data_IF_757723603162
#
_entry.id   IF_757723603162
#
_cell.length_a   1.000
_cell.length_b   1.000
_cell.length_c   1.000
_cell.angle_alpha   90.00
_cell.angle_beta   90.00
_cell.angle_gamma   90.00
#
_symmetry.space_group_name_H-M   'P 1'
#
loop_
_entity.id
_entity.type
_entity.pdbx_description
1 polymer ?
#
# COMPACT_ATOMS: atom_id res chain seq x y z
N UNK A 1 -1.15 3.96 -26.08
CA UNK A 1 -0.69 4.41 -24.63
C UNK A 1 -2.09 4.57 -23.64
N UNK A 2 -3.06 4.99 -23.94
CA UNK A 2 -4.58 5.38 -23.68
C UNK A 2 -4.71 4.14 -23.06
N UNK A 3 -5.07 3.24 -22.90
CA UNK A 3 -5.45 1.80 -21.92
C UNK A 3 -5.09 1.84 -21.01
N UNK A 4 -3.33 1.79 -21.05
CA UNK A 4 -2.12 1.49 -20.24
C UNK A 4 -2.38 2.88 -19.11
N UNK A 5 -2.67 3.73 -19.90
CA UNK A 5 -3.51 4.90 -18.25
C UNK A 5 -4.70 4.47 -18.12
N UNK A 6 -5.52 4.64 -18.78
CA UNK A 6 -6.92 3.99 -17.96
C UNK A 6 -6.87 2.83 -16.84
N UNK A 7 -6.02 1.62 -16.81
CA UNK A 7 -6.31 0.64 -16.42
C UNK A 7 -5.62 1.35 -15.15
N UNK A 8 -4.06 1.76 -15.05
CA UNK A 8 -3.54 1.77 -14.41
C UNK A 8 -4.08 3.18 -12.94
N UNK A 9 -4.92 4.21 -13.93
CA UNK A 9 -5.45 5.18 -12.94
C UNK A 9 -6.83 4.63 -12.45
N UNK A 10 -7.07 3.58 -13.04
CA UNK A 10 -8.33 2.90 -12.65
C UNK A 10 -8.27 2.27 -11.04
N UNK A 11 -7.07 1.51 -10.71
CA UNK A 11 -6.29 1.22 -9.69
C UNK A 11 -6.34 2.17 -8.72
N UNK A 12 -5.66 3.00 -9.03
CA UNK A 12 -5.44 3.97 -7.85
C UNK A 12 -6.67 4.91 -7.70
N UNK A 13 -7.34 5.23 -8.51
CA UNK A 13 -8.69 5.85 -8.13
C UNK A 13 -9.82 4.92 -6.72
N UNK A 14 -9.85 3.35 -7.43
CA UNK A 14 -10.66 2.53 -6.92
C UNK A 14 -10.42 2.59 -5.51
N UNK A 15 -8.74 2.88 -5.43
CA UNK A 15 -7.93 2.07 -3.71
C UNK A 15 -8.49 3.59 -2.91
N UNK A 16 -8.34 4.50 -3.84
CA UNK A 16 -8.67 5.49 -2.64
C UNK A 16 -10.62 5.76 -2.36
N UNK A 17 -11.18 5.03 -3.31
CA UNK A 17 -12.26 4.90 -2.89
C UNK A 17 -12.58 3.69 -1.56
N UNK A 18 -11.72 2.66 -1.91
CA UNK A 18 -11.69 1.96 -0.61
C UNK A 18 -11.09 2.49 0.34
N UNK A 19 -10.44 2.81 0.31
CA UNK A 19 -9.72 3.92 1.59
C UNK A 19 -11.06 4.65 2.31
N UNK A 20 -11.51 5.28 1.42
CA UNK A 20 -12.83 6.39 1.96
C UNK A 20 -13.94 5.50 2.61
N UNK A 21 -13.84 4.26 2.06
CA UNK A 21 -14.98 3.52 2.31
C UNK A 21 -15.02 3.12 3.76
N UNK A 22 -13.82 2.70 3.49
CA UNK A 22 -13.08 1.89 5.74
C UNK A 22 -12.71 2.93 6.28
N UNK A 23 -12.33 4.18 6.09
CA UNK A 23 -12.59 5.39 6.83
C UNK A 23 -13.96 5.67 7.44
N UNK A 24 -14.84 5.59 6.38
CA UNK A 24 -16.46 6.43 6.57
C UNK A 24 -17.01 4.50 7.65
N UNK A 25 -16.59 3.54 7.39
CA UNK A 25 -17.63 2.47 7.96
C UNK A 25 -16.60 1.76 8.67
N UNK A 26 -15.86 2.14 9.81
CA UNK A 26 -15.15 1.69 10.25
C UNK A 26 -15.70 1.27 11.83
N UNK A 27 -17.09 0.86 11.81
CA UNK A 27 -17.59 0.22 13.01
C UNK A 27 -16.99 -0.90 13.82
N UNK A 28 -16.42 -1.42 13.52
CA UNK A 28 -15.42 -2.77 14.36
C UNK A 28 -14.61 -2.60 14.05
N UNK A 29 -13.46 -2.71 14.94
CA UNK A 29 -12.15 -3.02 15.11
C UNK A 29 -11.66 -1.66 14.53
N UNK A 30 -11.97 -0.42 15.11
CA UNK A 30 -11.61 0.93 14.55
C UNK A 30 -10.60 1.20 14.06
N UNK A 31 -9.31 1.08 14.83
CA UNK A 31 -8.06 0.89 14.65
C UNK A 31 -7.45 -0.03 13.11
N UNK A 32 -7.60 -0.98 13.31
CA UNK A 32 -7.58 -1.93 12.18
C UNK A 32 -8.42 -1.28 10.75
N UNK A 33 -8.86 -0.94 10.74
CA UNK A 33 -9.77 -0.68 9.35
C UNK A 33 -9.31 0.82 9.27
N UNK A 34 -9.09 1.81 10.44
CA UNK A 34 -7.83 3.23 10.25
C UNK A 34 -6.89 2.99 9.24
N UNK A 35 -5.92 2.06 10.22
CA UNK A 35 -4.78 1.81 9.21
C UNK A 35 -4.69 1.16 7.41
N UNK A 36 -5.99 -0.10 7.79
CA UNK A 36 -6.67 -0.22 6.26
C UNK A 36 -6.30 0.95 5.47
N UNK A 37 -7.14 1.65 5.82
CA UNK A 37 -7.90 2.91 5.07
C UNK A 37 -6.54 3.57 4.39
N UNK A 38 -5.64 3.86 5.52
CA UNK A 38 -4.58 4.68 5.57
C UNK A 38 -3.56 4.07 4.51
N UNK A 39 -3.09 2.94 4.46
CA UNK A 39 -2.59 2.16 4.00
C UNK A 39 -2.94 2.10 2.14
N UNK A 40 -3.81 2.03 2.26
CA UNK A 40 -4.84 2.03 0.65
C UNK A 40 -4.95 3.28 -0.28
N UNK A 41 -4.72 4.32 1.05
CA UNK A 41 -4.80 5.91 0.50
C UNK A 41 -3.53 6.19 -0.10
N UNK A 42 -2.30 5.48 0.85
CA UNK A 42 -1.15 6.02 0.31
C UNK A 42 -0.49 5.37 -1.12
N UNK A 43 -1.21 4.10 -0.70
CA UNK A 43 -0.71 3.10 -1.68
C UNK A 43 -1.36 4.09 -3.26
N UNK A 44 -2.27 3.90 -3.11
CA UNK A 44 -3.49 5.05 -4.56
C UNK A 44 -2.37 6.25 -4.75
N UNK A 45 -1.87 7.32 -3.65
CA UNK A 45 -1.23 7.71 -4.08
C UNK A 45 0.16 7.80 -4.81
N UNK A 46 0.52 7.04 -4.27
CA UNK A 46 1.90 6.31 -4.93
C UNK A 46 1.62 6.36 -6.59
N UNK A 47 0.62 5.33 -6.75
CA UNK A 47 -0.10 4.70 -8.30
C UNK A 47 0.12 6.05 -9.12
N UNK A 48 -1.04 7.16 -8.40
CA UNK A 48 -1.64 8.34 -8.98
C UNK A 48 -0.10 8.76 -9.58
N UNK A 49 0.86 8.94 -8.35
CA UNK A 49 2.40 9.78 -8.76
C UNK A 49 3.14 9.59 -10.19
N UNK A 50 3.03 7.93 -9.92
CA UNK A 50 3.53 7.19 -11.25
C UNK A 50 2.85 7.10 -12.62
N UNK A 51 1.65 7.30 -12.34
CA UNK A 51 1.02 7.45 -13.67
C UNK A 51 0.87 8.63 -14.19
N UNK A 52 0.57 9.68 -13.26
CA UNK A 52 0.96 11.23 -13.56
C UNK A 52 1.76 11.23 -14.03
N UNK A 53 3.24 11.12 -13.88
CA UNK A 53 4.64 11.20 -14.14
C UNK A 53 4.74 10.53 -15.90
N UNK A 54 4.32 9.03 -15.29
CA UNK A 54 4.58 8.53 -16.88
C UNK A 54 3.96 9.28 -18.02
N UNK A 55 2.51 9.99 -17.79
CA UNK A 55 1.76 10.76 -18.74
C UNK A 55 2.07 11.76 -18.91
N UNK A 56 2.51 12.47 -17.84
CA UNK A 56 3.01 13.78 -17.97
C UNK A 56 4.15 14.27 -17.39
N UNK A 57 5.55 14.07 -18.28
CA UNK A 57 6.50 14.79 -18.24
C UNK A 57 6.77 15.90 -17.30
N UNK A 58 5.69 17.04 -17.57
CA UNK A 58 6.10 18.36 -16.90
C UNK A 58 5.15 18.48 -15.80
N UNK A 59 5.11 17.40 -14.90
CA UNK A 59 3.94 17.54 -13.61
C UNK A 59 5.07 18.08 -12.79
N UNK A 60 4.14 18.90 -11.86
CA UNK A 60 4.72 19.58 -10.95
C UNK A 60 5.46 19.00 -9.99
N UNK A 61 7.05 19.72 -9.89
CA UNK A 61 7.71 19.16 -8.79
C UNK A 61 7.16 18.85 -6.95
N UNK A 62 6.34 19.49 -6.90
CA UNK A 62 5.74 19.70 -5.60
C UNK A 62 5.20 17.86 -5.66
N UNK A 63 4.14 18.13 -6.55
CA UNK A 63 3.62 16.29 -6.64
C UNK A 63 4.28 15.18 -6.73
N UNK A 64 5.42 15.34 -7.18
CA UNK A 64 6.21 14.30 -7.35
C UNK A 64 7.19 14.27 -5.11
N UNK A 65 7.48 15.13 -5.05
CA UNK A 65 7.58 15.07 -3.42
C UNK A 65 6.82 14.60 -2.64
N UNK A 66 5.27 15.12 -2.75
CA UNK A 66 4.09 14.24 -2.20
C UNK A 66 4.07 13.18 -2.19
N UNK A 67 4.02 12.46 -3.48
CA UNK A 67 3.77 11.27 -3.73
C UNK A 67 5.24 10.22 -3.16
N UNK A 68 6.54 10.60 -2.65
CA UNK A 68 7.29 10.25 -2.53
C UNK A 68 7.06 10.28 -0.92
N UNK A 69 7.10 11.40 -0.53
CA UNK A 69 6.84 11.64 0.80
C UNK A 69 5.53 10.42 1.77
N UNK A 70 4.64 10.37 0.92
CA UNK A 70 3.78 9.65 1.32
C UNK A 70 4.00 8.19 1.56
N UNK A 71 5.15 7.67 0.37
CA UNK A 71 5.52 6.05 0.14
C UNK A 71 6.49 5.60 1.73
N UNK A 72 6.71 6.17 1.96
CA UNK A 72 7.34 6.24 3.48
C UNK A 72 6.59 5.94 4.95
N UNK A 73 5.21 5.83 4.41
CA UNK A 73 4.19 5.40 5.33
C UNK A 73 3.76 3.96 5.35
N UNK A 74 3.85 3.59 4.04
CA UNK A 74 3.66 2.24 3.81
C UNK A 74 4.04 1.15 4.62
N UNK A 75 4.86 0.48 4.63
CA UNK A 75 5.47 0.19 5.43
C UNK A 75 4.53 0.02 7.01
N UNK A 76 5.40 1.10 7.78
CA UNK A 76 4.37 1.54 8.74
C UNK A 76 3.26 0.80 9.16
N UNK A 77 2.55 1.51 7.88
CA UNK A 77 0.88 1.44 7.77
C UNK A 77 0.54 -0.24 7.42
N UNK A 78 1.07 -1.16 7.21
CA UNK A 78 1.08 -2.35 6.93
C UNK A 78 1.32 -3.30 8.14
N UNK A 79 2.45 -2.85 8.62
CA UNK A 79 3.29 -3.39 9.88
C UNK A 79 1.93 -3.08 11.10
N UNK A 80 1.48 -1.85 11.23
CA UNK A 80 0.48 -1.04 12.14
C UNK A 80 -0.88 -1.89 11.85
N UNK A 81 -1.87 -2.28 10.51
CA UNK A 81 -2.48 -2.90 10.22
C UNK A 81 -2.96 -4.47 10.68
N UNK A 82 -1.41 -5.25 10.49
CA UNK A 82 -1.50 -6.65 11.05
C UNK A 82 -1.20 -6.78 12.36
N UNK A 83 -0.33 -6.01 12.88
CA UNK A 83 -0.50 -5.97 14.26
C UNK A 83 -1.78 -5.73 15.15
N UNK A 84 -2.47 -4.63 14.85
CA UNK A 84 -3.44 -4.52 15.41
C UNK A 84 -4.79 -5.58 15.23
N UNK A 85 -4.71 -6.48 14.38
CA UNK A 85 -5.71 -7.17 14.17
C UNK A 85 -5.21 -8.62 14.86
N UNK A 86 -4.14 -8.93 14.88
CA UNK A 86 -3.21 -9.72 15.73
C UNK A 86 -3.14 -10.06 17.25
N UNK A 87 -3.31 -8.76 17.75
CA UNK A 87 -2.61 -8.47 19.07
C UNK A 87 -4.11 -7.41 19.92
N UNK A 88 -5.07 -7.82 20.95
CA UNK A 88 -5.82 -6.53 21.63
C UNK A 88 -5.16 -6.40 22.33
N UNK A 89 -5.02 -4.56 22.28
CA UNK A 89 -3.94 -3.70 22.81
C UNK A 89 -3.72 -2.40 22.44
N UNK A 90 -3.63 -1.13 23.16
CA UNK A 90 -3.42 0.12 22.41
C UNK A 90 -2.27 -0.01 22.13
N UNK A 91 -1.99 0.18 20.20
CA UNK A 91 -0.64 0.66 19.68
C UNK A 91 -0.41 1.58 19.56
N UNK A 92 1.09 1.42 20.02
CA UNK A 92 2.28 2.70 19.89
C UNK A 92 2.23 3.42 18.45
N UNK A 93 1.35 3.73 17.42
CA UNK A 93 1.37 3.87 15.98
C UNK A 93 2.24 4.96 16.45
N UNK A 94 2.24 5.97 17.54
CA UNK A 94 2.68 7.43 17.07
C UNK A 94 4.11 7.24 17.01
N UNK A 95 4.77 6.38 16.96
CA UNK A 95 6.32 5.78 17.16
C UNK A 95 6.73 5.40 15.88
N UNK A 96 5.78 4.36 14.88
CA UNK A 96 6.30 4.15 13.52
C UNK A 96 5.72 5.37 12.62
N UNK A 97 4.99 6.10 13.05
CA UNK A 97 4.39 7.18 11.67
C UNK A 97 5.42 8.37 12.03
N UNK A 98 4.89 9.30 13.43
CA UNK A 98 5.73 10.54 13.78
C UNK A 98 6.60 10.90 13.15
N UNK A 99 8.15 10.15 14.00
CA UNK A 99 9.44 10.14 13.36
C UNK A 99 9.51 9.98 11.63
N UNK A 100 8.81 9.35 10.92
CA UNK A 100 8.95 9.45 9.66
C UNK A 100 8.23 10.28 8.88
N UNK A 101 6.92 11.04 9.70
CA UNK A 101 6.41 12.12 9.18
C UNK A 101 7.67 13.41 8.95
N UNK A 102 8.01 13.33 10.25
CA UNK A 102 8.70 14.73 10.85
C UNK A 102 9.57 14.57 10.06
N UNK A 103 10.71 13.17 9.69
CA UNK A 103 11.98 13.35 9.03
C UNK A 103 11.78 13.58 7.47
N UNK A 104 10.32 13.42 7.03
CA UNK A 104 10.41 13.38 5.60
C UNK A 104 9.65 14.76 5.25
N UNK A 105 8.95 15.50 6.18
CA UNK A 105 8.43 17.12 6.04
C UNK A 105 10.35 17.82 6.34
N UNK A 106 10.91 17.58 7.67
CA UNK A 106 12.44 18.57 7.21
C UNK A 106 12.86 18.44 6.30
N UNK A 107 12.97 17.01 5.61
CA UNK A 107 13.94 16.96 4.33
C UNK A 107 13.09 17.41 3.09
N UNK A 108 12.04 17.50 3.41
CA UNK A 108 11.00 18.40 1.74
C UNK A 108 11.28 19.17 2.27
N UNK A 109 11.46 20.52 3.23
CA UNK A 109 11.62 22.09 3.65
C UNK A 109 12.78 22.18 3.26
N UNK A 110 13.87 21.01 3.59
CA UNK A 110 15.18 21.48 3.71
C UNK A 110 15.67 21.49 2.31
N UNK A 111 15.56 20.54 1.69
CA UNK A 111 16.18 19.56 0.56
C UNK A 111 14.84 19.75 -0.65
N UNK A 112 14.17 20.65 -1.00
CA UNK A 112 13.15 20.36 -1.84
C UNK A 112 13.56 19.40 -2.99
N UNK A 113 12.42 18.65 -3.75
CA UNK A 113 12.75 17.78 -4.65
C UNK A 113 13.15 18.54 -5.79
N UNK A 114 12.60 19.44 -6.71
CA UNK A 114 13.18 20.45 -7.27
C UNK A 114 14.81 20.69 -7.60
N UNK A 115 15.32 21.09 -6.88
CA UNK A 115 16.34 21.93 -6.73
C UNK A 115 17.31 20.35 -6.08
N UNK A 116 17.13 19.30 -5.52
CA UNK A 116 18.12 18.35 -5.29
C UNK A 116 18.21 17.00 -5.91
N UNK A 117 16.89 16.82 -7.06
CA UNK A 117 16.80 15.55 -7.34
C UNK A 117 17.57 14.24 -7.40
N UNK A 118 19.00 14.55 -7.32
CA UNK A 118 19.92 13.33 -7.24
C UNK A 118 19.71 12.80 -5.94
N UNK A 119 19.64 13.44 -5.43
CA UNK A 119 19.60 12.90 -3.60
C UNK A 119 18.56 12.55 -3.37
N UNK A 120 16.93 13.06 -3.89
CA UNK A 120 16.12 12.30 -3.69
C UNK A 120 15.90 10.62 -4.80
N UNK A 121 16.77 11.00 -5.66
CA UNK A 121 16.62 9.82 -6.70
C UNK A 121 17.38 8.66 -6.08
N UNK A 122 18.70 8.95 -5.83
CA UNK A 122 19.88 8.17 -5.22
C UNK A 122 19.82 7.45 -3.61
N UNK A 123 19.13 8.05 -3.15
CA UNK A 123 19.68 8.43 -1.40
C UNK A 123 18.16 7.98 -0.79
N UNK A 124 17.30 9.15 -0.99
CA UNK A 124 16.05 9.26 -0.10
C UNK A 124 14.87 8.25 -0.14
N UNK A 125 14.90 7.98 -1.74
CA UNK A 125 14.05 6.92 -2.74
C UNK A 125 14.37 5.63 -2.21
N UNK A 126 15.91 5.31 -2.00
CA UNK A 126 16.52 3.80 -1.48
C UNK A 126 16.02 3.69 -0.05
N UNK A 127 16.22 4.88 0.44
CA UNK A 127 15.92 4.47 2.16
C UNK A 127 14.64 4.35 2.47
N UNK A 128 13.76 4.71 1.41
CA UNK A 128 12.49 4.90 1.58
C UNK A 128 12.14 3.18 1.43
N UNK A 129 12.36 2.70 0.14
CA UNK A 129 12.02 1.53 -0.52
C UNK A 129 12.91 -0.09 0.83
N UNK A 130 14.14 0.66 0.86
CA UNK A 130 14.60 -0.43 2.55
C UNK A 130 13.90 -0.21 3.61
N UNK A 131 13.74 0.83 4.07
CA UNK A 131 12.60 0.87 5.32
C UNK A 131 10.99 0.68 5.25
N UNK A 132 10.54 0.30 4.17
CA UNK A 132 9.16 -0.43 4.06
C UNK A 132 9.47 -2.07 3.51
N UNK A 133 10.80 -2.57 2.62
CA UNK A 133 11.33 -3.77 3.05
C UNK A 133 10.99 -4.71 4.79
N UNK A 134 12.12 -3.58 5.56
CA UNK A 134 12.02 -3.87 6.99
C UNK A 134 10.68 -3.96 7.59
N UNK A 135 9.82 -3.09 7.66
CA UNK A 135 8.58 -3.36 8.02
C UNK A 135 7.51 -4.01 7.44
N UNK A 136 8.08 -4.88 5.87
CA UNK A 136 7.72 -6.23 5.57
C UNK A 136 8.11 -7.18 6.15
N UNK A 137 9.63 -7.07 6.34
CA UNK A 137 9.84 -8.73 7.16
C UNK A 137 9.34 -8.75 8.74
N UNK A 138 9.37 -7.96 9.20
CA UNK A 138 8.76 -7.43 10.46
C UNK A 138 7.10 -7.62 10.66
N UNK A 139 6.38 -7.42 9.58
CA UNK A 139 4.93 -7.78 9.93
C UNK A 139 4.92 -9.35 9.40
N UNK A 140 5.77 -9.99 8.77
CA UNK A 140 6.04 -11.42 8.05
C UNK A 140 5.67 -12.02 9.55
N UNK A 141 5.94 -11.71 11.15
CA UNK A 141 5.64 -12.63 12.04
C UNK A 141 3.98 -12.30 12.52
N UNK A 142 3.11 -11.32 12.01
CA UNK A 142 2.17 -11.46 12.59
C UNK A 142 1.14 -12.57 11.52
N UNK A 143 1.57 -13.05 10.47
CA UNK A 143 1.09 -14.04 9.31
C UNK A 143 1.84 -15.36 10.19
N UNK A 144 2.35 -15.71 11.12
CA UNK A 144 3.30 -16.90 11.51
C UNK A 144 1.76 -17.86 12.15
N UNK A 145 0.64 -17.44 12.42
CA UNK A 145 -0.29 -17.95 12.76
C UNK A 145 -1.59 -18.55 11.80
N UNK A 146 -1.43 -18.05 10.71
CA UNK A 146 -2.29 -18.19 9.19
C UNK A 146 -1.38 -19.10 8.69
N UNK A 147 -0.12 -18.99 8.22
CA UNK A 147 0.86 -20.29 7.95
C UNK A 147 0.94 -21.09 8.41
N UNK A 148 0.62 -21.24 9.66
CA UNK A 148 0.29 -22.60 10.76
C UNK A 148 -0.43 -23.21 10.59
N UNK A 149 -1.52 -22.92 10.09
CA UNK A 149 -2.91 -22.90 9.91
C UNK A 149 -2.92 -24.08 8.31
N UNK A 150 -2.26 -23.04 7.42
CA UNK A 150 -1.88 -23.87 5.93
C UNK A 150 -1.31 -25.06 5.84
N UNK A 151 0.00 -24.95 6.73
CA UNK A 151 0.74 -26.35 6.94
C UNK A 151 0.06 -27.36 7.67
N UNK A 152 -0.59 -26.87 8.47
CA UNK A 152 -1.83 -27.90 9.23
C UNK A 152 -3.10 -28.48 8.44
N UNK A 153 -3.29 -27.95 7.20
CA UNK A 153 -4.37 -28.06 6.08
C UNK A 153 -5.70 -27.84 6.90
N UNK A 154 -5.55 -27.04 7.94
CA UNK A 154 -6.79 -26.04 8.33
C UNK A 154 -7.81 -25.15 7.51
N UNK A 155 -8.80 -25.29 6.85
CA UNK A 155 -9.50 -24.34 6.30
C UNK A 155 -9.46 -22.86 6.96
N UNK A 156 -8.42 -22.02 6.04
CA UNK A 156 -8.89 -20.64 6.47
C UNK A 156 -9.73 -19.71 6.57
N UNK A 157 -10.13 -18.84 7.28
CA UNK A 157 -10.91 -18.28 7.31
C UNK A 157 -10.89 -16.83 6.43
N UNK A 158 -12.19 -16.46 5.75
CA UNK A 158 -12.20 -15.08 4.76
C UNK A 158 -10.92 -14.43 5.26
N UNK A 159 -11.30 -13.64 7.03
CA UNK A 159 -10.41 -13.01 7.35
C UNK A 159 -8.56 -13.13 6.91
N UNK A 160 -8.54 -14.47 7.55
CA UNK A 160 -7.07 -14.87 7.16
C UNK A 160 -6.64 -14.92 5.62
N UNK A 161 -7.42 -15.36 4.63
CA UNK A 161 -7.24 -14.74 3.18
C UNK A 161 -6.67 -13.50 2.79
N UNK A 162 -7.79 -12.48 3.82
CA UNK A 162 -8.16 -11.16 3.43
C UNK A 162 -6.46 -10.44 3.88
N UNK A 163 -5.77 -10.84 5.40
CA UNK A 163 -4.78 -10.47 5.58
C UNK A 163 -3.92 -10.87 4.62
N UNK A 164 -3.96 -12.22 4.16
CA UNK A 164 -2.76 -12.39 3.41
C UNK A 164 -2.57 -11.86 2.36
N UNK A 165 -3.53 -11.63 1.63
CA UNK A 165 -3.96 -11.07 0.32
C UNK A 165 -2.99 -9.18 0.48
N UNK A 166 -3.56 -8.56 1.32
CA UNK A 166 -2.96 -7.88 1.95
C UNK A 166 -1.37 -7.69 1.66
N UNK A 167 -0.81 -8.38 2.74
CA UNK A 167 0.39 -8.65 2.54
C UNK A 167 1.00 -8.99 1.41
N UNK A 168 1.36 -9.79 1.04
CA UNK A 168 1.36 -10.37 -0.93
C UNK A 168 1.16 -9.23 -1.74
N UNK A 169 0.16 -8.52 -1.45
CA UNK A 169 -0.22 -7.18 -2.19
C UNK A 169 1.09 -6.43 -2.18
N UNK A 170 0.99 -6.17 -0.92
CA UNK A 170 1.96 -4.99 -0.54
C UNK A 170 3.41 -5.31 -1.00
N UNK A 171 3.75 -6.33 -0.91
CA UNK A 171 5.25 -7.23 -1.05
C UNK A 171 5.44 -7.14 -2.47
N UNK A 172 4.01 -7.95 -3.26
CA UNK A 172 4.45 -7.42 -4.69
C UNK A 172 4.59 -6.00 -5.12
N UNK A 173 4.15 -4.97 -4.95
CA UNK A 173 4.18 -4.02 -5.03
C UNK A 173 5.29 -3.47 -4.69
N UNK A 174 6.36 -3.49 -3.47
CA UNK A 174 7.34 -3.22 -3.35
C UNK A 174 8.65 -3.63 -4.22
N UNK A 175 8.18 -5.31 -4.41
CA UNK A 175 9.49 -6.45 -5.66
C UNK A 175 8.98 -5.12 -7.14
N UNK A 176 7.91 -4.81 -7.41
CA UNK A 176 7.74 -4.81 -8.73
C UNK A 176 8.33 -3.03 -8.78
N UNK A 177 8.50 -2.02 -7.24
CA UNK A 177 8.54 -0.91 -7.89
C UNK A 177 10.51 -0.94 -7.43
N UNK A 178 11.36 -1.99 -6.42
CA UNK A 178 12.34 -2.11 -6.80
C UNK A 178 12.63 -2.47 -7.87
N UNK A 179 12.66 -3.18 -7.97
CA UNK A 179 13.25 -4.15 -10.18
C UNK A 179 12.73 -3.03 -10.99
N UNK A 180 11.85 -2.37 -11.33
CA UNK A 180 11.31 -1.01 -11.35
C UNK A 180 12.72 -0.20 -12.51
N UNK A 181 14.10 -0.51 -12.13
CA UNK A 181 15.22 0.11 -12.59
C UNK A 181 15.52 -0.90 -13.63
N UNK A 182 14.99 -1.84 -13.29
CA UNK A 182 15.10 -3.17 -14.56
C UNK A 182 14.00 -3.37 -15.46
N UNK A 183 12.75 -3.27 -15.27
CA UNK A 183 11.62 -3.20 -15.94
C UNK A 183 11.03 -1.70 -16.75
N UNK A 184 9.81 -1.76 -17.25
CA UNK A 184 9.33 -0.80 -17.96
C UNK A 184 8.68 0.39 -16.39
N UNK A 185 9.19 1.32 -15.77
CA UNK A 185 8.53 1.97 -14.60
C UNK A 185 6.76 1.74 -14.44
N UNK A 186 6.18 1.88 -15.52
CA UNK A 186 4.50 1.40 -15.63
C UNK A 186 4.09 -0.22 -14.88
N UNK A 187 5.19 -1.21 -15.24
CA UNK A 187 4.67 -2.42 -14.33
C UNK A 187 4.50 -2.42 -13.06
N UNK A 188 5.30 -1.49 -11.93
CA UNK A 188 4.64 -1.28 -10.54
C UNK A 188 3.15 -0.71 -10.63
N UNK A 189 2.81 -0.17 -11.77
CA UNK A 189 1.26 1.02 -11.25
C UNK A 189 0.06 -0.66 -11.96
N UNK A 190 0.86 -0.99 -12.69
CA UNK A 190 0.19 -2.38 -13.11
C UNK A 190 -0.37 -3.30 -12.21
N UNK A 191 1.21 -3.78 -11.68
CA UNK A 191 1.34 -4.98 -10.60
C UNK A 191 0.39 -4.79 -9.42
N UNK A 192 0.43 -3.25 -8.84
CA UNK A 192 -0.79 -2.70 -8.61
C UNK A 192 -2.10 -2.71 -8.38
N UNK A 193 -2.65 -2.28 -9.35
CA UNK A 193 -4.27 -2.69 -10.12
C UNK A 193 -4.24 -3.92 -9.93
N UNK A 194 -3.59 -4.94 -10.53
CA UNK A 194 -4.06 -5.97 -10.67
C UNK A 194 -4.24 -6.84 -9.27
N UNK A 195 -3.11 -6.55 -8.22
CA UNK A 195 -3.77 -6.96 -6.74
C UNK A 195 -4.12 -6.35 -6.33
N UNK A 196 -5.08 -4.87 -6.51
CA UNK A 196 -6.16 -4.17 -5.88
C UNK A 196 -7.63 -4.67 -6.54
N UNK A 197 -7.50 -4.90 -7.69
CA UNK A 197 -8.95 -5.39 -8.11
C UNK A 197 -9.02 -7.05 -7.67
N UNK A 198 -7.82 -7.51 -7.27
CA UNK A 198 -7.99 -8.91 -6.40
C UNK A 198 -8.49 -8.72 -4.80
N UNK A 199 -8.47 -7.88 -4.97
CA UNK A 199 -8.81 -7.50 -3.28
C UNK A 199 -10.09 -7.10 -3.36
N UNK A 200 -10.88 -6.21 -4.41
CA UNK A 200 -11.91 -5.76 -4.41
C UNK A 200 -12.89 -6.90 -4.94
N UNK A 201 -11.93 -8.16 -6.25
CA UNK A 201 -13.07 -9.08 -6.23
C UNK A 201 -13.38 -9.91 -4.83
N UNK A 202 -12.11 -10.06 -4.24
CA UNK A 202 -12.31 -10.28 -3.01
C UNK A 202 -13.14 -9.84 -1.95
N UNK A 203 -13.46 -9.03 -2.05
CA UNK A 203 -14.70 -7.94 -1.13
C UNK A 203 -16.04 -7.98 -1.82
N UNK A 204 -16.35 -8.27 -2.83
CA UNK A 204 -17.46 -8.18 -3.49
C UNK A 204 -17.68 -10.12 -2.99
N UNK A 205 -16.78 -11.29 -3.25
CA UNK A 205 -17.66 -12.61 -2.45
C UNK A 205 -17.63 -12.38 -1.24
N UNK A 206 -17.18 -11.48 -0.50
CA UNK A 206 -17.56 -11.02 0.62
C UNK A 206 -18.90 -10.80 0.99
N UNK A 207 -19.09 -9.72 0.41
CA UNK A 207 -20.59 -9.52 0.46
C UNK A 207 -21.78 -10.01 -0.54
N UNK A 208 -21.56 -11.03 -1.56
CA UNK A 208 -22.58 -11.88 -2.01
C UNK A 208 -22.65 -13.25 -1.02
N UNK A 209 -23.77 -13.49 -0.02
CA UNK A 209 -24.17 -14.37 0.55
C UNK A 209 -25.97 -13.75 -0.52
N UNK A 210 -26.38 -15.28 -1.45
CA UNK A 210 -27.25 -15.18 -2.40
C UNK A 210 -27.25 -14.11 -3.59
N UNK A 211 -26.94 -14.85 -4.79
CA UNK A 211 -27.65 -15.51 -5.22
C UNK A 211 -26.82 -16.05 -6.50
N UNK A 212 -26.96 -17.19 -6.44
CA UNK A 212 -26.84 -18.72 -7.93
C UNK A 212 -26.57 -18.20 -9.17
N UNK A 213 -25.44 -18.67 -9.31
CA UNK A 213 -24.89 -18.87 -10.91
C UNK A 213 -24.13 -20.11 -11.19
N UNK A 214 -24.73 -21.50 -11.29
CA UNK A 214 -24.98 -22.77 -12.21
C UNK A 214 -25.68 -23.78 -11.31
N UNK A 215 -27.24 -23.38 -12.01
CA UNK A 215 -27.76 -24.67 -12.73
C UNK A 215 -27.59 -24.19 -14.22
#
# INVERSE_FOLDING_TARGET
>A
MTFLFFFSALGAFNGFLLSVYFAINAKKKVFTNYFLSLLLLVLSIRIAKSVFFYFNPDLSNIFIQIGLSACILIGPFLFLYLKSYSTDGKQNWVWHIVPYLAVISILGYFYPYNEHVPVWTSWILKTIYFQWLVYIIISFKYLQPILQKIKDKENLKRIDVWFLSIYIGVAFTWLAYTTAAYTSYIVGALSFTFVLYLIVLLLIFRNSHESTFFN
#
